data_IF_959035906890
#
_entry.id   IF_959035906890
#
_cell.length_a   1.000
_cell.length_b   1.000
_cell.length_c   1.000
_cell.angle_alpha   90.00
_cell.angle_beta   90.00
_cell.angle_gamma   90.00
#
_symmetry.space_group_name_H-M   'P 1'
#
loop_
_entity.id
_entity.type
_entity.pdbx_description
1 polymer ?
#
# COMPACT_ATOMS: atom_id res chain seq x y z
N UNK A 1 14.21 -20.75 24.56
CA UNK A 1 14.35 -19.70 23.76
C UNK A 1 13.35 -18.89 22.79
N UNK A 2 12.33 -18.01 23.48
CA UNK A 2 11.50 -17.57 22.12
C UNK A 2 12.28 -16.71 21.45
N UNK A 3 12.07 -17.34 20.32
CA UNK A 3 12.28 -15.71 18.90
C UNK A 3 11.31 -15.23 19.43
N UNK A 4 12.17 -13.53 18.97
CA UNK A 4 11.62 -12.98 18.96
C UNK A 4 10.24 -12.19 17.89
N UNK A 5 9.77 -13.16 17.63
CA UNK A 5 8.60 -13.22 16.56
C UNK A 5 8.52 -11.51 16.01
N UNK A 6 8.97 -10.96 15.24
CA UNK A 6 8.43 -9.92 14.44
C UNK A 6 7.12 -9.44 14.76
N UNK A 7 6.43 -8.02 15.01
CA UNK A 7 5.26 -7.70 15.00
C UNK A 7 4.83 -7.82 13.44
N UNK A 8 3.34 -7.91 13.45
CA UNK A 8 2.48 -7.66 12.28
C UNK A 8 3.23 -6.30 11.52
N UNK A 9 3.53 -5.18 12.31
CA UNK A 9 3.30 -4.15 11.76
C UNK A 9 4.85 -3.70 11.14
N UNK A 10 6.09 -4.83 12.16
CA UNK A 10 7.49 -4.65 11.62
C UNK A 10 7.23 -5.52 9.94
N UNK A 11 6.81 -6.76 10.45
CA UNK A 11 7.15 -7.94 8.92
C UNK A 11 6.25 -6.66 7.55
N UNK A 12 5.62 -6.19 7.69
CA UNK A 12 4.66 -5.39 7.24
C UNK A 12 5.16 -4.39 6.28
N UNK A 13 5.68 -3.24 7.25
CA UNK A 13 6.67 -1.83 7.03
C UNK A 13 8.00 -2.34 6.49
N UNK A 14 8.52 -3.79 6.29
CA UNK A 14 10.20 -4.25 5.82
C UNK A 14 9.43 -4.16 4.12
N UNK A 15 8.24 -4.22 3.97
CA UNK A 15 8.27 -4.51 2.70
C UNK A 15 8.19 -3.29 1.67
N UNK A 16 8.72 -3.19 0.74
CA UNK A 16 8.77 -1.66 0.01
C UNK A 16 7.86 -1.92 -1.11
N UNK A 17 7.52 -1.12 -1.41
CA UNK A 17 5.98 -0.67 -1.92
C UNK A 17 6.07 -0.04 -3.18
N UNK A 18 7.40 0.88 -3.62
CA UNK A 18 7.76 1.81 -4.58
C UNK A 18 7.58 1.50 -5.82
N UNK A 19 7.80 0.33 -6.36
CA UNK A 19 7.40 -0.07 -7.42
C UNK A 19 6.50 -0.33 -8.17
N UNK A 20 5.13 -0.46 -6.90
CA UNK A 20 4.20 -0.42 -7.44
C UNK A 20 3.01 0.56 -6.57
N UNK A 21 3.36 1.96 -6.60
CA UNK A 21 3.28 3.22 -6.76
C UNK A 21 2.95 4.13 -7.82
N UNK A 22 1.75 4.07 -8.01
CA UNK A 22 1.35 4.96 -8.80
C UNK A 22 1.10 6.44 -8.41
N UNK A 23 1.43 7.52 -9.24
CA UNK A 23 1.16 8.65 -8.79
C UNK A 23 0.03 9.51 -9.32
N UNK A 24 -0.61 10.38 -8.74
CA UNK A 24 -1.73 11.06 -9.98
C UNK A 24 -1.77 12.58 -9.00
N UNK A 25 -1.31 13.72 -9.67
CA UNK A 25 -1.36 14.80 -8.77
C UNK A 25 -0.60 14.51 -7.46
N UNK A 26 -0.72 14.86 -6.43
CA UNK A 26 -0.42 14.88 -5.58
C UNK A 26 -0.86 13.66 -4.32
N UNK A 27 -1.60 12.57 -4.70
CA UNK A 27 -1.74 11.80 -4.47
C UNK A 27 -0.96 9.89 -4.74
N UNK A 28 -0.81 9.48 -3.98
CA UNK A 28 -0.05 8.26 -3.89
C UNK A 28 -1.25 6.91 -4.06
N UNK A 29 -1.47 6.34 -5.33
CA UNK A 29 -2.05 5.14 -5.28
C UNK A 29 -0.98 3.63 -5.41
N UNK A 30 -1.84 2.65 -4.34
CA UNK A 30 -1.04 1.38 -4.43
C UNK A 30 -2.41 0.43 -4.58
N UNK A 31 -1.77 -0.22 -5.48
CA UNK A 31 -3.27 -1.32 -6.30
C UNK A 31 -3.56 -2.39 -4.89
N UNK A 32 -4.76 -2.13 -4.89
CA UNK A 32 -5.05 -3.09 -3.54
C UNK A 32 -4.85 -4.64 -4.00
N UNK A 33 -5.59 -5.32 -5.35
CA UNK A 33 -5.26 -6.56 -5.60
C UNK A 33 -3.70 -6.87 -5.05
N UNK A 34 -2.21 -5.99 -5.64
CA UNK A 34 -1.22 -6.41 -5.21
C UNK A 34 -1.20 -6.22 -3.64
N UNK A 35 -1.47 -4.75 -2.70
CA UNK A 35 -1.50 -4.79 -1.66
C UNK A 35 -1.69 -6.22 -0.43
N UNK A 36 -3.01 -6.25 -1.20
CA UNK A 36 -3.51 -7.39 -0.09
C UNK A 36 -2.63 -9.07 -0.56
N UNK A 37 -2.30 -8.76 -1.92
CA UNK A 37 -1.56 -10.36 -1.70
C UNK A 37 -0.24 -10.34 -1.49
N UNK A 38 0.24 -9.36 -1.02
CA UNK A 38 1.63 -8.91 -0.08
C UNK A 38 1.28 -9.34 1.58
N UNK A 39 -0.31 -8.87 1.98
CA UNK A 39 -0.78 -9.20 3.05
C UNK A 39 -0.96 -10.63 3.07
N UNK A 40 -1.34 -10.77 2.61
CA UNK A 40 -1.93 -12.71 2.38
C UNK A 40 -0.16 -13.60 3.17
N UNK A 41 0.81 -13.12 1.74
CA UNK A 41 1.65 -14.03 1.80
C UNK A 41 2.56 -13.65 3.24
N UNK A 42 2.37 -12.48 4.06
CA UNK A 42 2.98 -12.04 5.21
C UNK A 42 2.37 -12.08 6.13
N UNK A 43 0.99 -12.33 5.94
CA UNK A 43 0.41 -12.81 7.00
C UNK A 43 -1.25 -13.48 6.67
N UNK A 44 -1.17 -14.71 6.42
CA UNK A 44 -1.90 -16.07 5.53
C UNK A 44 -3.35 -15.99 6.23
N UNK A 45 -3.42 -15.50 7.64
CA UNK A 45 -4.91 -15.77 8.33
C UNK A 45 -4.95 -14.01 8.57
N UNK A 46 -5.16 -13.32 7.59
CA UNK A 46 -5.32 -11.90 7.18
C UNK A 46 -7.26 -12.07 6.49
N UNK A 47 -8.21 -11.27 7.10
CA UNK A 47 -9.31 -11.17 6.47
C UNK A 47 -9.55 -10.02 6.56
N UNK A 48 -10.44 -9.25 5.72
CA UNK A 48 -10.83 -7.66 5.56
C UNK A 48 -12.59 -8.07 5.51
N UNK A 49 -13.05 -7.24 5.98
CA UNK A 49 -14.29 -6.58 5.33
C UNK A 49 -14.71 -5.20 4.84
N UNK A 50 -15.68 -5.59 3.96
CA UNK A 50 -16.10 -4.05 3.11
C UNK A 50 -17.54 -3.56 4.09
N UNK A 51 -17.46 -2.41 4.91
CA UNK A 51 -18.60 -2.47 5.52
C UNK A 51 -20.13 -1.43 4.76
N UNK A 52 -20.73 -1.27 4.65
CA UNK A 52 -21.86 -0.21 4.23
C UNK A 52 -21.41 1.01 3.77
N UNK A 53 -21.19 1.76 2.78
CA UNK A 53 -21.38 3.24 2.12
C UNK A 53 -22.36 3.81 2.84
N UNK A 54 -22.00 4.60 3.47
CA UNK A 54 -22.85 5.44 4.45
C UNK A 54 -23.27 7.04 3.91
N UNK A 55 -24.34 7.01 3.70
CA UNK A 55 -24.94 8.88 3.52
C UNK A 55 -24.71 9.46 4.27
N UNK A 56 -23.80 10.45 4.64
CA UNK A 56 -23.41 11.55 6.14
C UNK A 56 -24.41 12.80 5.56
N UNK A 57 -25.10 12.60 6.19
CA UNK A 57 -26.34 14.39 6.46
C UNK A 57 -26.09 14.80 7.54
N UNK A 58 -26.33 15.84 7.78
CA UNK A 58 -26.29 16.95 8.72
C UNK A 58 -27.24 18.44 8.26
N UNK A 59 -28.39 18.37 9.38
CA UNK A 59 -29.41 18.77 9.21
C UNK A 59 -30.55 18.60 8.16
N UNK A 60 -30.35 17.37 7.46
CA UNK A 60 -30.98 17.36 6.24
C UNK A 60 -30.85 17.30 5.15
N UNK A 61 -29.34 17.84 5.22
CA UNK A 61 -28.72 18.49 4.24
C UNK A 61 -27.25 16.87 3.75
N UNK A 62 -27.21 16.45 3.10
CA UNK A 62 -26.30 15.31 2.44
C UNK A 62 -25.07 15.99 1.99
N UNK A 63 -23.94 15.57 3.14
CA UNK A 63 -22.45 16.06 2.92
C UNK A 63 -21.81 15.52 1.65
N UNK A 64 -22.26 14.22 1.58
CA UNK A 64 -21.19 12.91 1.13
C UNK A 64 -21.69 11.52 1.20
N UNK A 65 -20.40 10.52 0.91
CA UNK A 65 -20.56 9.63 1.17
C UNK A 65 -20.01 9.08 1.85
N UNK A 66 -19.48 7.57 2.80
CA UNK A 66 -18.23 7.36 3.46
C UNK A 66 -18.12 5.91 3.25
N UNK A 67 -17.32 5.71 2.80
CA UNK A 67 -16.86 4.11 2.76
C UNK A 67 -16.12 3.74 4.06
N UNK A 68 -16.09 2.63 4.45
CA UNK A 68 -15.55 1.74 5.55
C UNK A 68 -14.89 0.56 5.37
N UNK A 69 -14.15 -0.09 5.72
CA UNK A 69 -13.34 -1.27 5.48
C UNK A 69 -12.82 -1.93 7.42
N UNK A 70 -12.56 -2.83 7.52
CA UNK A 70 -12.23 -3.34 8.61
C UNK A 70 -10.78 -4.47 8.21
N UNK A 71 -9.74 -4.67 9.06
CA UNK A 71 -9.04 -5.48 8.60
C UNK A 71 -8.24 -6.43 9.22
N UNK A 72 -8.47 -7.52 9.88
CA UNK A 72 -8.26 -7.98 11.05
C UNK A 72 -7.07 -9.32 10.73
N UNK A 73 -5.28 -8.99 11.50
CA UNK A 73 -4.42 -9.40 11.72
C UNK A 73 -4.12 -10.10 12.88
N UNK A 74 -3.69 -11.78 12.71
CA UNK A 74 -2.98 -12.17 14.24
C UNK A 74 -3.66 -11.81 15.19
N UNK A 75 -5.33 -11.39 15.23
CA UNK A 75 -6.49 -11.01 16.15
C UNK A 75 -6.82 -9.75 15.93
N UNK A 76 -5.99 -8.87 15.64
CA UNK A 76 -6.07 -7.29 15.98
C UNK A 76 -6.55 -6.51 14.61
N UNK A 77 -8.16 -6.10 14.85
CA UNK A 77 -8.90 -5.36 13.92
C UNK A 77 -8.67 -3.95 14.21
N UNK A 78 -8.02 -3.61 12.57
CA UNK A 78 -8.30 -1.70 12.47
C UNK A 78 -9.27 -1.57 11.61
N UNK A 79 -9.98 -0.50 11.65
CA UNK A 79 -11.39 -0.01 11.05
C UNK A 79 -10.85 1.16 10.36
N UNK A 80 -11.13 1.44 9.32
CA UNK A 80 -11.13 3.21 7.89
C UNK A 80 -11.95 3.22 7.51
N UNK A 81 -12.12 4.66 7.39
CA UNK A 81 -12.93 5.01 6.65
C UNK A 81 -12.73 6.71 5.81
N UNK A 82 -13.53 6.27 4.54
CA UNK A 82 -12.73 7.09 3.79
C UNK A 82 -14.12 8.34 2.86
N UNK A 83 -14.00 9.09 2.60
CA UNK A 83 -14.81 9.95 2.04
C UNK A 83 -15.13 9.85 -0.01
N UNK A 84 -16.04 9.70 -0.10
CA UNK A 84 -16.10 9.60 -1.76
C UNK A 84 -16.01 11.23 -2.24
N UNK A 85 -15.03 11.32 -2.94
CA UNK A 85 -14.22 12.87 -3.37
C UNK A 85 -14.17 12.55 -5.07
N UNK A 86 -13.97 13.50 -5.56
CA UNK A 86 -13.70 13.77 -6.80
C UNK A 86 -12.29 14.81 -6.72
N UNK A 87 -11.83 14.55 -8.21
CA UNK A 87 -10.24 14.81 -8.66
C UNK A 87 -10.01 16.19 -6.92
N UNK A 88 -10.39 16.93 -7.12
CA UNK A 88 -10.14 18.36 -6.30
C UNK A 88 -10.50 18.42 -4.37
N UNK A 89 -10.24 17.08 -4.07
CA UNK A 89 -11.16 16.73 -2.82
C UNK A 89 -12.03 17.41 -2.56
N UNK A 90 -13.19 17.36 -3.11
CA UNK A 90 -14.62 17.74 -2.65
C UNK A 90 -15.56 16.76 -2.68
N UNK A 91 -16.22 16.51 -1.71
CA UNK A 91 -17.39 15.06 -1.21
C UNK A 91 -18.41 15.48 -2.51
N UNK A 92 -17.94 14.37 -3.22
CA UNK A 92 -19.31 13.85 -4.30
C UNK A 92 -21.08 13.66 -3.30
N UNK A 93 -21.35 14.05 -3.99
CA UNK A 93 -23.15 13.58 -3.12
C UNK A 93 -23.91 13.09 -4.36
N UNK A 94 -25.19 12.70 -4.08
CA UNK A 94 -26.05 11.80 -4.97
C UNK A 94 -26.48 12.84 -6.32
N UNK A 95 -26.41 14.15 -5.99
CA UNK A 95 -27.16 15.10 -6.77
C UNK A 95 -25.32 16.21 -6.97
N UNK A 96 -24.98 16.63 -8.61
CA UNK A 96 -23.97 17.51 -8.87
C UNK A 96 -24.11 18.77 -8.09
N UNK A 97 -23.50 19.63 -7.81
CA UNK A 97 -23.58 20.75 -7.38
C UNK A 97 -22.29 21.86 -7.90
N UNK A 98 -22.34 22.93 -7.45
CA UNK A 98 -21.51 24.30 -8.27
C UNK A 98 -20.97 24.80 -6.83
N UNK A 99 -19.42 25.16 -6.73
CA UNK A 99 -19.36 25.76 -6.00
C UNK A 99 -18.24 26.95 -6.47
N UNK A 100 -17.67 28.25 -5.86
CA UNK A 100 -17.04 29.08 -6.41
C UNK A 100 -15.94 29.07 -5.90
N UNK A 101 -14.95 29.55 -6.87
CA UNK A 101 -13.48 29.81 -6.99
C UNK A 101 -12.91 31.29 -7.57
N UNK A 102 -11.77 31.51 -6.63
CA UNK A 102 -11.13 32.28 -7.38
C UNK A 102 -10.85 32.59 -8.66
N UNK A 103 -11.10 31.34 -9.90
CA UNK A 103 -10.97 31.44 -10.86
C UNK A 103 -12.51 31.08 -11.91
N UNK A 104 -13.22 30.86 -11.15
CA UNK A 104 -14.95 30.60 -11.63
C UNK A 104 -15.16 29.30 -10.51
N UNK A 105 -16.96 29.59 -10.97
CA UNK A 105 -17.18 28.11 -10.53
C UNK A 105 -17.30 27.05 -11.45
N UNK A 106 -16.65 26.10 -10.40
CA UNK A 106 -16.96 24.33 -10.51
C UNK A 106 -17.78 23.34 -10.12
N UNK A 107 -18.15 22.03 -10.92
CA UNK A 107 -19.05 21.60 -10.95
C UNK A 107 -18.21 20.13 -10.03
N UNK A 108 -19.06 19.91 -9.35
CA UNK A 108 -18.96 18.50 -8.66
C UNK A 108 -19.73 17.63 -9.25
N UNK A 109 -20.04 16.51 -9.86
CA UNK A 109 -20.53 15.59 -10.19
C UNK A 109 -20.93 14.77 -9.16
N UNK A 110 -22.16 14.42 -9.37
CA UNK A 110 -22.84 13.46 -8.61
C UNK A 110 -21.97 12.53 -8.57
N UNK A 111 -22.04 11.47 -7.05
CA UNK A 111 -21.24 10.09 -7.05
C UNK A 111 -22.00 8.97 -7.75
N UNK A 112 -21.03 8.19 -8.33
CA UNK A 112 -21.28 6.83 -9.11
C UNK A 112 -21.20 5.15 -8.06
N UNK A 113 -21.81 4.37 -8.59
CA UNK A 113 -21.53 3.29 -7.89
C UNK A 113 -19.53 2.69 -8.40
N UNK A 114 -18.97 2.95 -9.13
CA UNK A 114 -18.03 3.67 -9.99
C UNK A 114 -16.80 4.09 -8.62
N UNK A 115 -17.29 5.48 -8.42
CA UNK A 115 -16.68 6.11 -7.67
C UNK A 115 -16.95 5.65 -5.79
N UNK A 116 -17.52 4.90 -5.75
CA UNK A 116 -17.43 4.34 -4.33
C UNK A 116 -17.18 3.21 -4.07
N UNK A 117 -17.07 2.59 -5.14
CA UNK A 117 -16.34 0.80 -5.71
C UNK A 117 -14.44 1.19 -5.37
N UNK A 118 -14.24 2.44 -5.83
CA UNK A 118 -12.84 3.18 -5.82
C UNK A 118 -12.62 3.48 -4.82
N UNK A 119 -13.00 4.09 -3.61
CA UNK A 119 -13.30 5.03 -3.07
C UNK A 119 -12.90 3.51 -1.83
N UNK A 120 -14.15 2.79 -1.72
CA UNK A 120 -13.71 1.25 -0.91
C UNK A 120 -12.35 0.61 -1.33
N UNK A 121 -12.03 0.20 -2.36
CA UNK A 121 -10.76 -0.50 -2.61
C UNK A 121 -9.29 0.47 -2.14
N UNK A 122 -9.43 2.05 -2.43
CA UNK A 122 -8.58 2.80 -2.03
C UNK A 122 -8.46 2.72 0.07
N UNK A 123 -9.79 3.10 1.06
CA UNK A 123 -10.37 2.59 1.55
C UNK A 123 -9.47 1.62 2.36
N UNK A 124 -9.43 0.24 1.52
CA UNK A 124 -8.75 -1.03 2.29
C UNK A 124 -7.01 -1.42 2.11
N UNK A 125 -6.83 0.01 0.82
CA UNK A 125 -5.02 -0.29 1.21
C UNK A 125 -4.84 0.56 1.98
N UNK A 126 -5.35 1.92 2.19
CA UNK A 126 -5.18 2.95 3.37
C UNK A 126 -5.36 2.23 5.04
N UNK A 127 -6.33 1.03 5.17
CA UNK A 127 -5.99 0.53 6.22
C UNK A 127 -5.11 -0.69 6.48
N UNK A 128 -4.96 -1.59 5.28
CA UNK A 128 -3.47 -2.38 5.43
C UNK A 128 -2.45 -1.79 5.76
N UNK A 129 -2.48 0.17 5.13
CA UNK A 129 -1.12 0.72 5.41
C UNK A 129 -1.14 1.22 6.78
N UNK A 130 -2.15 1.42 7.58
CA UNK A 130 -1.98 0.78 9.70
C UNK A 130 -1.45 0.03 9.66
N UNK A 131 -1.35 -1.00 9.39
CA UNK A 131 -0.58 -1.94 10.23
C UNK A 131 0.54 -2.24 9.26
N UNK A 132 1.32 -1.20 8.36
CA UNK A 132 2.49 -0.99 8.13
C UNK A 132 2.75 -1.42 6.43
N UNK A 133 1.89 -1.89 5.81
CA UNK A 133 2.20 -2.10 4.18
C UNK A 133 2.39 -0.38 3.63
N UNK A 134 3.90 0.01 3.15
CA UNK A 134 3.92 1.26 3.02
C UNK A 134 2.96 2.82 3.13
N UNK A 135 2.94 2.55 4.73
CA UNK A 135 2.90 3.60 5.42
C UNK A 135 3.07 4.86 4.86
N UNK A 136 4.57 5.11 4.73
CA UNK A 136 5.36 5.95 4.63
C UNK A 136 4.92 6.91 3.15
N UNK A 137 4.02 6.12 1.92
CA UNK A 137 3.61 6.78 0.84
C UNK A 137 2.51 7.52 0.96
N UNK A 138 1.88 7.88 2.32
CA UNK A 138 0.31 8.78 2.40
C UNK A 138 0.96 9.52 3.33
N UNK A 139 2.38 9.59 3.86
CA UNK A 139 2.53 10.99 4.68
C UNK A 139 2.74 11.98 4.00
N UNK A 140 1.32 12.58 4.37
CA UNK A 140 1.60 14.64 3.97
C UNK A 140 0.57 14.79 3.24
N UNK A 141 -0.52 13.37 2.63
CA UNK A 141 -1.63 13.73 1.90
C UNK A 141 -2.78 14.33 2.35
N UNK A 142 -2.80 14.35 3.71
CA UNK A 142 -3.79 15.15 4.84
C UNK A 142 -2.94 16.42 5.35
N UNK A 143 -2.26 17.21 4.64
CA UNK A 143 -2.11 18.37 5.09
C UNK A 143 -3.15 19.89 5.01
N UNK A 144 -3.12 20.49 5.44
CA UNK A 144 -3.72 21.65 5.19
C UNK A 144 -3.40 22.03 3.98
N UNK A 145 -4.05 22.80 3.31
CA UNK A 145 -4.00 23.80 2.06
C UNK A 145 -3.19 24.61 2.12
N UNK A 146 -2.81 25.45 2.93
CA UNK A 146 -2.44 26.38 3.54
C UNK A 146 -0.97 26.85 4.20
N UNK A 147 -0.24 25.46 4.84
CA UNK A 147 0.96 25.18 4.88
C UNK A 147 2.07 25.34 3.68
N UNK A 148 2.09 26.63 3.08
CA UNK A 148 3.47 27.05 2.76
C UNK A 148 4.72 26.56 3.30
N UNK A 149 5.75 26.09 2.85
CA UNK A 149 6.84 25.49 3.29
C UNK A 149 6.99 24.66 5.04
N UNK A 150 5.96 23.69 5.10
CA UNK A 150 6.29 22.61 6.05
C UNK A 150 6.93 21.73 4.90
N UNK A 151 8.22 21.41 4.72
CA UNK A 151 9.12 20.31 4.64
C UNK A 151 8.22 19.08 6.03
N UNK A 152 7.31 18.43 5.01
CA UNK A 152 7.32 16.96 5.29
C UNK A 152 8.27 15.84 5.25
N UNK A 153 8.96 15.53 5.86
CA UNK A 153 9.68 14.72 5.95
C UNK A 153 8.94 13.52 5.60
N UNK A 154 8.09 12.53 4.51
CA UNK A 154 7.74 11.38 4.30
C UNK A 154 9.24 10.55 4.92
N UNK A 155 8.40 9.34 6.19
CA UNK A 155 9.45 8.23 6.16
C UNK A 155 10.02 7.56 5.23
N UNK A 156 10.95 7.10 5.48
CA UNK A 156 12.05 6.92 4.21
C UNK A 156 11.22 5.29 4.04
N UNK A 157 11.06 5.20 2.50
CA UNK A 157 11.36 3.76 2.67
C UNK A 157 11.99 2.68 2.56
N UNK A 158 11.56 1.54 3.29
CA UNK A 158 12.27 0.50 3.63
C UNK A 158 14.03 0.81 2.68
N UNK A 159 14.77 0.93 3.34
CA UNK A 159 16.00 0.63 2.33
C UNK A 159 16.46 -1.33 1.99
N UNK A 160 16.07 -1.01 1.04
CA UNK A 160 17.03 -2.49 0.30
C UNK A 160 18.13 -2.57 0.64
N UNK A 161 18.82 -3.70 1.14
CA UNK A 161 19.93 -4.60 1.50
C UNK A 161 20.70 -4.25 -0.05
N UNK A 162 21.93 -3.65 0.03
CA UNK A 162 22.52 -4.07 -0.95
C UNK A 162 23.42 -5.52 -1.08
N UNK A 163 22.80 -6.47 -1.92
CA UNK A 163 23.46 -7.91 -1.85
C UNK A 163 25.52 -7.54 -2.59
N UNK A 164 25.98 -8.18 -1.70
CA UNK A 164 27.12 -8.48 -2.03
C UNK A 164 28.12 -10.00 -1.96
N UNK A 165 28.71 -10.25 -2.73
CA UNK A 165 28.90 -11.65 -2.97
C UNK A 165 30.18 -11.67 -2.04
N UNK A 166 30.22 -13.05 -1.02
CA UNK A 166 31.01 -13.28 -0.32
C UNK A 166 30.42 -12.74 1.21
N UNK A 167 29.25 -11.98 1.41
CA UNK A 167 28.59 -11.75 2.74
C UNK A 167 28.22 -12.67 3.23
N UNK A 168 27.33 -12.48 4.93
CA UNK A 168 26.53 -13.54 5.23
C UNK A 168 25.35 -13.59 4.80
N UNK A 169 24.32 -12.28 3.87
CA UNK A 169 23.48 -12.08 3.09
C UNK A 169 23.40 -12.87 1.73
N UNK A 170 24.69 -12.79 1.21
CA UNK A 170 25.07 -13.90 0.30
C UNK A 170 25.01 -15.36 0.50
N UNK A 171 25.52 -15.98 1.28
CA UNK A 171 24.94 -17.36 2.00
C UNK A 171 23.87 -17.80 2.41
N UNK A 172 22.79 -16.32 2.74
CA UNK A 172 20.81 -16.60 3.29
C UNK A 172 20.68 -16.74 1.85
N UNK A 173 21.35 -16.02 0.96
CA UNK A 173 20.70 -15.72 -1.08
C UNK A 173 20.94 -17.23 -1.38
N UNK A 174 21.64 -17.74 -1.14
CA UNK A 174 22.30 -19.16 -2.06
C UNK A 174 21.65 -19.90 -1.38
N UNK A 175 21.62 -20.53 -0.16
CA UNK A 175 20.87 -21.48 1.04
C UNK A 175 19.39 -21.68 0.66
N UNK A 176 18.90 -20.06 0.40
CA UNK A 176 17.21 -19.90 -0.22
C UNK A 176 16.80 -20.52 -1.25
N UNK A 177 18.13 -20.26 -2.49
CA UNK A 177 18.20 -20.84 -3.88
C UNK A 177 17.37 -21.77 -4.00
N UNK A 178 18.75 -23.17 -3.26
CA UNK A 178 18.91 -24.38 -3.12
C UNK A 178 17.68 -24.58 -2.33
N UNK A 179 16.68 -23.94 -1.35
CA UNK A 179 16.08 -24.88 -0.83
C UNK A 179 15.14 -24.56 -1.41
N UNK A 180 14.73 -24.03 -2.11
CA UNK A 180 13.06 -23.16 -2.62
C UNK A 180 13.28 -23.49 -4.60
N UNK A 181 14.05 -24.18 -5.04
CA UNK A 181 14.03 -24.31 -6.65
C UNK A 181 13.29 -24.71 -7.27
N UNK A 182 11.98 -25.53 -6.63
CA UNK A 182 10.64 -26.19 -7.03
C UNK A 182 9.72 -25.10 -7.25
N UNK A 183 10.31 -24.07 -6.69
CA UNK A 183 8.96 -22.17 -7.06
C UNK A 183 9.66 -22.01 -8.64
N UNK A 184 10.73 -22.05 -9.10
CA UNK A 184 11.15 -21.65 -10.42
C UNK A 184 12.42 -20.19 -10.19
N UNK A 185 13.26 -20.10 -11.00
CA UNK A 185 14.15 -19.33 -10.44
C UNK A 185 13.37 -17.73 -10.70
N UNK A 186 12.43 -17.42 -12.06
CA UNK A 186 11.87 -15.99 -11.62
C UNK A 186 10.85 -15.90 -10.88
N UNK A 187 10.21 -16.75 -9.87
CA UNK A 187 9.80 -16.39 -8.28
C UNK A 187 10.78 -16.40 -7.27
N UNK A 188 11.80 -16.87 -7.50
CA UNK A 188 13.09 -16.87 -6.58
C UNK A 188 13.63 -15.30 -6.67
N UNK A 189 13.75 -15.15 -7.98
CA UNK A 189 14.16 -13.45 -8.52
C UNK A 189 13.42 -12.31 -7.77
N UNK A 190 11.85 -12.66 -8.27
CA UNK A 190 11.23 -11.49 -7.48
C UNK A 190 10.96 -11.80 -5.73
N UNK A 191 11.10 -12.73 -5.45
CA UNK A 191 11.01 -12.44 -3.87
C UNK A 191 12.44 -12.23 -3.50
N UNK A 192 13.63 -12.00 -3.90
CA UNK A 192 14.73 -11.60 -3.55
C UNK A 192 14.64 -10.32 -3.75
N UNK A 193 14.56 -9.25 -4.73
CA UNK A 193 14.09 -8.24 -5.32
C UNK A 193 13.07 -7.30 -3.96
N UNK A 194 12.93 -8.08 -3.71
CA UNK A 194 11.79 -7.36 -2.27
C UNK A 194 12.77 -6.96 -1.18
N UNK A 195 14.04 -7.56 -0.63
CA UNK A 195 14.74 -7.88 0.10
C UNK A 195 15.83 -6.89 -0.06
N UNK A 196 16.76 -7.28 -1.17
CA UNK A 196 17.85 -7.43 -1.81
C UNK A 196 17.81 -6.25 -3.01
N UNK A 197 18.84 -5.18 -3.25
CA UNK A 197 19.21 -4.62 -4.28
C UNK A 197 20.51 -5.79 -5.28
N UNK A 198 20.15 -6.18 -5.91
CA UNK A 198 20.47 -6.66 -7.12
C UNK A 198 21.36 -6.38 -8.07
N UNK A 199 22.33 -6.13 -8.21
CA UNK A 199 23.25 -6.04 -9.71
C UNK A 199 22.75 -6.83 -10.67
N UNK A 200 23.07 -6.71 -11.85
CA UNK A 200 22.98 -7.59 -13.10
C UNK A 200 23.91 -8.57 -13.08
N UNK A 201 25.62 -8.23 -12.54
CA UNK A 201 26.04 -9.42 -12.08
C UNK A 201 25.84 -10.42 -11.29
N UNK A 202 25.09 -10.27 -10.23
CA UNK A 202 24.32 -11.11 -9.05
C UNK A 202 23.46 -11.59 -9.56
N UNK A 203 22.91 -11.28 -10.12
CA UNK A 203 21.35 -11.72 -10.83
C UNK A 203 21.56 -13.07 -11.78
N UNK A 204 22.94 -12.55 -12.67
CA UNK A 204 23.69 -13.83 -13.43
C UNK A 204 23.94 -15.12 -12.86
N UNK A 205 24.70 -14.63 -11.28
CA UNK A 205 24.90 -15.61 -10.47
C UNK A 205 24.54 -16.56 -9.88
N UNK A 206 23.29 -16.15 -9.42
CA UNK A 206 21.98 -16.49 -8.85
C UNK A 206 21.46 -17.35 -10.11
N UNK A 207 21.13 -17.20 -11.11
CA UNK A 207 20.52 -17.76 -12.35
C UNK A 207 21.52 -18.81 -12.32
N UNK A 208 23.05 -18.89 -12.10
CA UNK A 208 23.80 -19.96 -12.32
C UNK A 208 23.98 -21.00 -11.45
N UNK A 209 23.75 -20.88 -10.10
CA UNK A 209 23.56 -21.14 -8.93
C UNK A 209 22.07 -22.55 -9.05
N UNK A 210 21.24 -21.78 -9.75
CA UNK A 210 20.07 -22.34 -9.57
C UNK A 210 19.80 -23.33 -10.48
N UNK A 211 20.79 -23.52 -11.76
CA UNK A 211 20.49 -24.25 -12.82
C UNK A 211 21.97 -25.55 -12.23
N UNK A 212 22.99 -24.97 -11.56
CA UNK A 212 23.83 -25.47 -10.92
C UNK A 212 23.16 -26.83 -9.54
N UNK A 213 22.17 -26.27 -9.36
CA UNK A 213 21.55 -27.03 -7.87
C UNK A 213 20.12 -27.93 -8.89
N UNK A 214 19.58 -28.25 -9.69
CA UNK A 214 18.97 -29.18 -10.60
C UNK A 214 19.70 -30.62 -10.88
#
# INVERSE_FOLDING_TARGET
MEQNKKSVFERLSAINVNEHVEKKKDLSYLSWAWAWSEVKRACPDATYDIGQTECVTVDGKTLGFMCHTSVTIEGETLSMWLPVMDGANKSMKEVSYTYSTRFGDKTVEAATTFDINKTMMRCLVKNLAMFGLGLYIFAGEDLPEDTNDAVVTKPAAPTLIELKKGGEDWDKVQNYVIANKELGIEKIGAQLTRKYKISPSLKKEISNLFILSI
#
